data_IF_794883995329
#
_entry.id   IF_794883995329
#
_cell.length_a   1.000
_cell.length_b   1.000
_cell.length_c   1.000
_cell.angle_alpha   90.00
_cell.angle_beta   90.00
_cell.angle_gamma   90.00
#
_symmetry.space_group_name_H-M   'P 1'
#
loop_
_entity.id
_entity.type
_entity.pdbx_description
1 polymer ?
#
# COMPACT_ATOMS: atom_id res chain seq x y z
N UNK A 1 -46.99 -44.90 -23.51
CA UNK A 1 -45.19 -45.27 -23.88
C UNK A 1 -44.64 -43.80 -23.51
N UNK A 2 -43.49 -43.74 -22.44
CA UNK A 2 -43.30 -44.92 -21.19
C UNK A 2 -42.09 -45.38 -22.12
N UNK A 3 -40.58 -45.21 -21.68
CA UNK A 3 -39.69 -45.59 -21.56
C UNK A 3 -38.25 -45.21 -22.69
N UNK A 4 -37.24 -44.13 -22.04
CA UNK A 4 -37.27 -44.51 -21.25
C UNK A 4 -35.19 -45.12 -20.81
N UNK A 5 -34.53 -43.64 -19.95
CA UNK A 5 -33.19 -44.41 -19.60
C UNK A 5 -31.87 -44.06 -20.15
N UNK A 6 -31.09 -43.04 -20.63
CA UNK A 6 -29.75 -43.19 -19.49
C UNK A 6 -29.45 -41.31 -19.70
N UNK A 7 -29.98 -40.68 -18.35
CA UNK A 7 -29.30 -39.45 -17.43
C UNK A 7 -29.09 -39.92 -16.68
N UNK A 8 -28.09 -40.40 -15.82
CA UNK A 8 -27.75 -40.22 -14.55
C UNK A 8 -26.59 -41.29 -14.37
N UNK A 9 -25.29 -40.67 -13.97
CA UNK A 9 -23.97 -40.41 -13.50
C UNK A 9 -23.15 -39.62 -13.69
N UNK A 10 -22.57 -39.31 -12.56
CA UNK A 10 -21.66 -38.08 -12.54
C UNK A 10 -21.87 -36.77 -12.50
N UNK A 11 -21.90 -35.95 -11.45
CA UNK A 11 -21.96 -35.05 -11.05
C UNK A 11 -22.71 -34.60 -9.90
N UNK A 12 -23.62 -35.13 -9.73
CA UNK A 12 -25.11 -34.97 -7.81
C UNK A 12 -24.03 -36.27 -7.53
N UNK A 13 -23.01 -36.06 -6.47
CA UNK A 13 -22.28 -36.75 -5.81
C UNK A 13 -20.96 -35.84 -5.33
N UNK A 14 -21.24 -34.40 -4.51
CA UNK A 14 -19.76 -34.32 -3.62
C UNK A 14 -20.23 -32.66 -3.47
N UNK A 15 -20.77 -32.74 -2.26
CA UNK A 15 -21.37 -31.09 -1.75
C UNK A 15 -22.55 -31.86 -0.37
N UNK A 16 -23.14 -32.34 -0.16
CA UNK A 16 -23.98 -32.52 0.96
C UNK A 16 -23.22 -33.15 2.58
N UNK A 17 -22.23 -33.92 2.11
CA UNK A 17 -21.22 -34.57 3.21
C UNK A 17 -20.28 -33.64 3.92
N UNK A 18 -19.35 -32.74 3.66
CA UNK A 18 -18.60 -32.11 4.13
C UNK A 18 -19.83 -30.93 5.18
N UNK A 19 -20.53 -30.19 4.59
CA UNK A 19 -21.31 -29.43 5.37
C UNK A 19 -22.05 -30.39 6.48
N UNK A 20 -22.37 -31.38 6.42
CA UNK A 20 -22.91 -31.66 7.36
C UNK A 20 -21.90 -32.38 8.96
N UNK A 21 -20.99 -32.68 8.19
CA UNK A 21 -19.54 -33.06 9.25
C UNK A 21 -18.98 -31.49 9.95
N UNK A 22 -19.33 -30.20 9.57
CA UNK A 22 -18.97 -29.14 9.87
C UNK A 22 -19.99 -28.85 11.25
N UNK A 23 -21.44 -28.82 10.67
CA UNK A 23 -22.85 -28.76 11.57
C UNK A 23 -22.29 -29.84 12.90
N UNK A 24 -21.83 -30.74 13.37
CA UNK A 24 -21.89 -31.46 14.00
C UNK A 24 -20.91 -31.56 14.87
N UNK A 25 -20.11 -31.05 14.31
CA UNK A 25 -18.83 -30.33 15.45
C UNK A 25 -18.92 -29.19 16.30
N UNK A 26 -19.57 -28.08 15.90
CA UNK A 26 -20.49 -27.35 16.42
C UNK A 26 -21.59 -27.46 17.44
N UNK A 27 -22.31 -28.74 17.51
CA UNK A 27 -23.30 -29.09 18.30
C UNK A 27 -22.51 -29.94 19.39
N UNK A 28 -21.46 -30.90 19.04
CA UNK A 28 -21.02 -31.33 19.57
C UNK A 28 -20.02 -30.65 20.78
N UNK A 29 -19.88 -29.42 20.42
CA UNK A 29 -18.76 -28.32 21.25
C UNK A 29 -19.95 -27.33 22.47
N UNK A 30 -20.94 -27.12 21.64
CA UNK A 30 -22.24 -26.51 22.53
C UNK A 30 -22.65 -27.61 23.46
N UNK A 31 -22.66 -28.70 23.20
CA UNK A 31 -23.02 -30.05 24.72
C UNK A 31 -21.97 -30.10 25.28
N UNK A 32 -20.67 -29.74 24.63
CA UNK A 32 -19.89 -29.70 26.28
C UNK A 32 -20.20 -28.28 26.77
N UNK A 33 -20.44 -27.31 26.21
CA UNK A 33 -20.64 -26.19 27.10
C UNK A 33 -21.88 -26.19 27.58
N UNK A 34 -22.85 -26.62 27.30
CA UNK A 34 -23.89 -26.67 28.19
C UNK A 34 -23.86 -27.99 29.40
N UNK A 35 -23.36 -28.83 28.80
CA UNK A 35 -23.19 -30.03 30.14
C UNK A 35 -22.20 -29.31 31.31
N UNK A 36 -21.17 -28.55 31.05
CA UNK A 36 -20.36 -27.40 31.95
C UNK A 36 -20.99 -26.64 32.73
N UNK A 37 -22.19 -26.52 32.02
CA UNK A 37 -23.14 -25.06 32.64
C UNK A 37 -24.18 -26.12 33.51
N UNK A 38 -24.56 -27.08 33.03
CA UNK A 38 -25.73 -27.88 33.70
C UNK A 38 -24.69 -28.35 35.48
N UNK A 39 -23.44 -28.48 35.86
CA UNK A 39 -23.59 -28.42 37.02
C UNK A 39 -23.72 -27.49 38.28
N UNK A 40 -24.06 -26.22 37.39
CA UNK A 40 -24.97 -25.26 38.32
C UNK A 40 -26.42 -25.27 38.58
N UNK A 41 -26.63 -26.21 39.22
CA UNK A 41 -28.10 -26.53 39.89
C UNK A 41 -28.61 -25.20 40.51
N UNK A 42 -29.72 -24.15 39.75
CA UNK A 42 -30.77 -23.75 39.96
C UNK A 42 -30.94 -24.05 41.53
N UNK A 43 -31.38 -23.23 42.33
CA UNK A 43 -32.27 -22.92 43.25
C UNK A 43 -33.67 -22.02 42.41
N UNK A 44 -34.93 -22.11 42.13
CA UNK A 44 -35.80 -21.24 41.60
C UNK A 44 -36.82 -20.77 42.64
N UNK A 45 -37.33 -19.59 42.70
CA UNK A 45 -38.26 -18.83 43.19
C UNK A 45 -38.47 -17.40 43.59
N UNK A 46 -39.21 -17.24 42.30
CA UNK A 46 -39.63 -15.87 42.05
C UNK A 46 -40.34 -15.78 42.85
N UNK A 47 -40.13 -15.30 44.71
CA UNK A 47 -42.13 -14.22 45.06
C UNK A 47 -41.80 -13.72 46.32
N UNK A 48 -40.27 -13.52 47.26
CA UNK A 48 -40.30 -13.65 48.30
C UNK A 48 -39.19 -12.85 48.79
N UNK A 49 -38.33 -12.66 47.81
CA UNK A 49 -36.76 -11.76 48.37
C UNK A 49 -36.26 -10.55 48.20
N UNK A 50 -37.85 -9.81 47.41
CA UNK A 50 -38.12 -8.10 47.13
C UNK A 50 -38.35 -7.58 47.60
N UNK A 51 -38.05 -7.73 49.16
CA UNK A 51 -38.43 -7.02 50.46
C UNK A 51 -37.28 -6.75 51.48
N UNK A 52 -36.95 -8.07 51.45
CA UNK A 52 -35.47 -8.29 52.44
C UNK A 52 -34.27 -7.92 52.03
N UNK A 53 -33.94 -7.64 50.74
CA UNK A 53 -32.58 -7.38 50.15
C UNK A 53 -32.70 -5.58 49.92
N UNK A 54 -34.06 -4.96 50.22
CA UNK A 54 -34.28 -3.32 50.19
C UNK A 54 -33.51 -2.81 51.21
N UNK A 55 -33.50 -3.39 52.50
CA UNK A 55 -33.23 -3.28 54.14
C UNK A 55 -31.88 -3.69 54.63
N UNK A 56 -31.27 -4.54 54.09
CA UNK A 56 -29.73 -4.50 53.97
C UNK A 56 -28.75 -4.35 53.07
N UNK A 57 -28.60 -3.27 52.44
CA UNK A 57 -27.97 -2.86 51.69
C UNK A 57 -27.48 -1.40 51.75
N UNK A 58 -27.72 -0.76 52.71
CA UNK A 58 -28.00 0.85 53.45
C UNK A 58 -27.06 0.75 54.01
N UNK A 59 -26.49 -0.51 54.61
CA UNK A 59 -25.61 -0.32 55.74
C UNK A 59 -23.70 -0.78 55.28
N UNK A 60 -23.77 -1.44 54.34
CA UNK A 60 -22.39 -2.10 54.04
C UNK A 60 -21.42 -1.31 52.72
N UNK A 61 -22.46 0.30 52.70
CA UNK A 61 -21.79 1.01 51.54
C UNK A 61 -21.13 2.45 52.32
N UNK A 62 -20.88 2.30 53.37
CA UNK A 62 -20.33 3.51 54.29
C UNK A 62 -18.75 2.77 54.69
N UNK A 63 -18.29 1.61 54.58
CA UNK A 63 -17.01 1.31 55.08
C UNK A 63 -15.73 0.76 53.84
N UNK A 64 -16.00 1.29 52.73
CA UNK A 64 -14.63 1.06 51.57
C UNK A 64 -14.39 2.33 51.53
N UNK A 65 -13.75 3.36 52.38
CA UNK A 65 -12.86 4.49 51.77
C UNK A 65 -11.82 3.95 52.19
N UNK A 66 -10.91 4.43 51.54
CA UNK A 66 -9.23 3.72 51.43
C UNK A 66 -8.80 2.35 51.02
N UNK A 67 -7.39 2.68 49.93
CA UNK A 67 -6.72 1.32 49.56
C UNK A 67 -7.06 0.95 48.43
N UNK A 68 -7.47 1.36 47.24
CA UNK A 68 -6.42 1.45 45.89
C UNK A 68 -6.25 2.40 45.74
N UNK A 69 -4.57 2.32 45.45
CA UNK A 69 -3.61 2.81 44.66
C UNK A 69 -3.77 2.44 43.78
N UNK A 70 -4.37 3.24 42.62
CA UNK A 70 -4.57 3.31 40.89
C UNK A 70 -3.24 3.74 41.15
N UNK A 71 -2.64 3.42 39.92
CA UNK A 71 -1.07 4.04 39.00
C UNK A 71 -1.73 5.02 38.27
N UNK A 72 -1.58 6.12 39.14
CA UNK A 72 -1.78 7.46 37.50
C UNK A 72 -0.83 7.25 36.52
N UNK A 73 -1.00 6.00 35.75
CA UNK A 73 -0.38 6.63 34.07
C UNK A 73 -0.34 7.93 33.55
N UNK A 74 0.65 8.78 33.97
CA UNK A 74 0.89 9.58 32.73
C UNK A 74 1.63 9.31 32.03
N UNK A 75 0.68 8.91 31.02
CA UNK A 75 1.30 8.83 29.04
C UNK A 75 -0.24 8.81 28.42
N UNK A 76 -0.57 9.62 28.30
CA UNK A 76 -1.40 10.03 27.32
C UNK A 76 -0.65 10.27 25.93
N UNK A 77 0.31 9.61 25.70
CA UNK A 77 0.99 9.57 24.30
C UNK A 77 -0.34 9.43 23.33
N UNK A 78 -0.65 9.84 22.37
CA UNK A 78 -2.01 9.83 21.33
C UNK A 78 -1.14 8.87 20.53
N UNK A 79 -2.21 7.85 20.45
CA UNK A 79 -2.10 6.29 19.64
C UNK A 79 -1.35 7.19 18.32
N UNK A 80 -0.48 6.88 17.94
CA UNK A 80 0.26 6.62 16.41
C UNK A 80 -0.38 5.52 15.91
N UNK A 81 -1.53 6.42 15.17
CA UNK A 81 -2.15 5.11 14.06
C UNK A 81 -0.97 4.96 12.92
N UNK A 82 -0.74 3.49 13.04
CA UNK A 82 -0.03 2.57 12.08
C UNK A 82 -0.54 2.61 10.64
N UNK A 83 0.30 3.60 10.21
CA UNK A 83 0.42 3.11 8.37
C UNK A 83 0.80 2.38 7.70
N UNK A 84 -0.37 1.83 7.15
CA UNK A 84 0.23 0.47 6.04
C UNK A 84 1.62 1.48 4.96
N UNK A 85 2.78 0.17 5.21
CA UNK A 85 3.72 0.59 4.42
C UNK A 85 3.62 0.86 3.04
N UNK A 86 4.21 0.64 2.08
CA UNK A 86 4.52 0.59 0.64
C UNK A 86 5.23 -0.97 0.66
N UNK A 87 4.70 -1.78 0.23
CA UNK A 87 5.16 -3.28 -0.50
C UNK A 87 6.17 -3.16 -1.30
N UNK A 88 6.67 -2.13 -2.18
CA UNK A 88 7.58 -2.10 -2.98
C UNK A 88 8.58 -0.88 -2.28
N UNK A 89 9.62 -0.75 -3.02
CA UNK A 89 10.57 0.84 -3.21
C UNK A 89 10.50 0.91 -3.79
N UNK A 90 10.46 2.47 -3.88
CA UNK A 90 10.15 3.61 -4.69
C UNK A 90 10.72 4.72 -4.39
N UNK A 91 11.33 5.75 -5.51
CA UNK A 91 12.29 6.51 -5.35
C UNK A 91 10.91 7.42 -5.19
N UNK A 92 11.60 8.76 -4.48
CA UNK A 92 10.48 9.51 -4.08
C UNK A 92 9.92 9.69 -2.79
N UNK A 93 9.52 8.30 -2.12
CA UNK A 93 8.55 7.86 -1.00
C UNK A 93 8.51 8.76 0.02
N UNK A 94 7.01 9.20 0.60
CA UNK A 94 7.07 10.09 1.23
C UNK A 94 6.69 10.08 2.91
N UNK A 95 6.93 8.52 2.79
CA UNK A 95 6.91 7.83 4.38
C UNK A 95 7.82 8.23 5.51
N UNK A 96 8.66 9.14 5.13
CA UNK A 96 9.48 10.33 6.18
C UNK A 96 8.40 11.37 6.99
N UNK A 97 7.92 11.83 6.19
CA UNK A 97 7.08 12.98 5.95
C UNK A 97 5.70 12.56 6.47
N UNK A 98 5.55 11.60 5.93
CA UNK A 98 3.49 11.41 6.02
C UNK A 98 3.01 12.35 6.88
N UNK A 99 3.47 12.14 8.34
CA UNK A 99 2.24 12.91 9.33
C UNK A 99 2.52 14.33 8.67
N UNK A 100 3.42 15.11 8.30
CA UNK A 100 2.90 16.43 7.83
C UNK A 100 2.43 16.27 6.34
N UNK A 101 2.35 15.33 5.50
CA UNK A 101 1.29 15.38 4.22
C UNK A 101 -0.06 15.01 4.63
N UNK A 102 -0.49 14.38 5.14
CA UNK A 102 -1.81 13.80 5.35
C UNK A 102 -2.64 14.65 6.27
N UNK A 103 -1.33 15.71 7.09
CA UNK A 103 -2.14 16.71 8.11
C UNK A 103 -2.46 18.12 7.01
N UNK A 104 -2.07 18.16 5.87
CA UNK A 104 -2.25 19.46 4.75
C UNK A 104 -3.50 18.79 4.39
N UNK A 105 -4.17 17.71 4.53
CA UNK A 105 -5.39 16.91 3.34
C UNK A 105 -6.76 17.46 4.15
N UNK A 106 -7.45 17.76 3.23
CA UNK A 106 -9.01 18.22 3.70
C UNK A 106 -9.32 16.88 4.59
N UNK A 107 -9.94 17.18 5.76
CA UNK A 107 -11.27 15.87 6.23
C UNK A 107 -12.31 15.43 5.60
N UNK A 108 -12.74 16.59 4.47
CA UNK A 108 -13.98 15.94 3.91
C UNK A 108 -13.55 16.38 1.94
N UNK A 109 -13.76 15.15 1.43
CA UNK A 109 -13.56 15.54 -0.38
C UNK A 109 -14.66 14.73 -1.01
N UNK A 110 -14.62 15.50 -1.61
CA UNK A 110 -15.97 14.40 -2.84
C UNK A 110 -15.23 13.41 -3.26
N UNK A 111 -14.09 13.32 -4.59
CA UNK A 111 -13.24 12.08 -4.79
C UNK A 111 -11.76 12.97 -4.47
N UNK A 112 -10.53 11.68 -4.37
CA UNK A 112 -9.36 11.79 -4.26
C UNK A 112 -8.48 10.98 -5.48
N UNK A 113 -7.39 12.31 -5.95
CA UNK A 113 -6.62 11.81 -6.98
C UNK A 113 -4.96 12.08 -6.99
N UNK A 114 -4.53 11.46 -7.04
CA UNK A 114 -3.16 11.06 -7.04
C UNK A 114 -2.32 10.03 -8.28
N UNK A 115 -2.10 11.48 -9.29
CA UNK A 115 -1.54 10.98 -10.79
C UNK A 115 0.06 10.86 -11.10
N UNK A 116 0.62 11.09 -9.50
CA UNK A 116 1.87 10.37 -9.56
C UNK A 116 1.71 9.56 -8.79
N UNK A 117 1.34 8.32 -8.94
CA UNK A 117 1.55 7.04 -7.72
C UNK A 117 2.83 6.57 -7.25
N UNK A 118 3.14 5.89 -7.81
CA UNK A 118 4.75 5.79 -7.85
C UNK A 118 5.09 4.23 -6.61
N UNK A 119 5.59 4.50 -5.17
CA UNK A 119 5.04 3.56 -4.32
C UNK A 119 4.18 3.81 -3.64
N UNK A 120 3.19 4.96 -3.92
CA UNK A 120 2.04 4.59 -3.39
C UNK A 120 1.93 5.20 -1.43
N UNK A 121 2.40 5.72 -0.99
CA UNK A 121 2.82 6.05 0.43
C UNK A 121 1.68 6.63 0.68
N UNK A 122 1.34 7.71 -0.48
CA UNK A 122 0.37 9.10 -0.07
C UNK A 122 -1.01 8.14 0.37
N UNK A 123 -1.14 7.24 -0.91
CA UNK A 123 -2.09 6.28 -1.25
C UNK A 123 -2.55 5.76 0.20
N UNK A 124 -1.69 4.84 0.61
CA UNK A 124 -1.55 4.12 1.72
C UNK A 124 -2.72 4.55 2.98
N UNK A 125 -1.73 5.63 3.31
CA UNK A 125 -1.82 7.18 4.11
C UNK A 125 -3.18 7.37 4.49
N UNK A 126 -3.77 8.01 3.37
CA UNK A 126 -5.03 8.27 3.11
C UNK A 126 -5.70 7.37 3.20
N UNK A 127 -5.44 5.83 2.95
CA UNK A 127 -7.07 4.83 3.23
C UNK A 127 -6.94 4.62 4.30
N UNK A 128 -5.77 4.38 5.07
CA UNK A 128 -5.23 3.95 6.25
C UNK A 128 -6.72 4.63 7.40
N UNK A 129 -5.97 6.33 6.93
CA UNK A 129 -6.97 7.38 7.39
C UNK A 129 -8.90 7.54 7.33
N UNK A 130 -8.72 7.10 5.79
CA UNK A 130 -10.14 6.72 5.36
C UNK A 130 -10.72 5.81 6.20
N UNK A 131 -10.41 4.90 6.74
CA UNK A 131 -10.46 3.68 7.02
C UNK A 131 -11.06 3.77 8.70
N UNK A 132 -10.41 4.95 9.04
CA UNK A 132 -9.96 5.16 10.60
C UNK A 132 -11.45 6.12 10.53
N UNK A 133 -11.75 6.85 9.77
CA UNK A 133 -12.93 7.99 9.84
C UNK A 133 -11.86 9.04 10.43
N UNK A 134 -11.53 9.49 9.84
CA UNK A 134 -10.40 10.68 10.09
C UNK A 134 -10.64 11.43 8.51
N UNK A 135 -10.62 10.46 7.31
CA UNK A 135 -10.65 11.24 6.17
C UNK A 135 -12.37 10.85 5.90
N UNK A 136 -12.76 11.68 5.13
CA UNK A 136 -14.07 11.51 4.63
C UNK A 136 -13.91 11.56 2.89
N UNK A 137 -14.36 10.66 2.33
CA UNK A 137 -14.29 10.54 0.76
C UNK A 137 -15.69 9.77 -0.04
N UNK A 138 -16.38 10.96 -0.46
CA UNK A 138 -17.75 10.62 -0.63
C UNK A 138 -18.59 10.00 -2.39
N UNK A 139 -17.17 10.08 -3.21
CA UNK A 139 -17.10 9.53 -3.95
C UNK A 139 -15.67 8.25 -4.45
N UNK A 140 -14.88 8.50 -5.29
CA UNK A 140 -14.12 7.50 -5.80
C UNK A 140 -12.56 7.73 -5.36
N UNK A 141 -11.59 7.16 -5.15
CA UNK A 141 -10.24 7.28 -4.94
C UNK A 141 -9.49 7.10 -6.30
N UNK A 142 -9.03 7.99 -6.72
CA UNK A 142 -8.10 7.43 -8.34
C UNK A 142 -6.57 7.65 -8.15
N UNK A 143 -5.82 6.73 -8.65
CA UNK A 143 -4.32 6.52 -8.51
C UNK A 143 -3.80 5.93 -10.02
N UNK A 144 -2.79 7.05 -10.21
CA UNK A 144 -2.56 6.58 -11.55
C UNK A 144 -0.81 7.14 -11.84
N UNK A 145 -0.42 6.30 -12.68
CA UNK A 145 1.12 6.82 -12.69
C UNK A 145 1.53 6.29 -14.61
N UNK A 146 2.70 6.75 -15.02
CA UNK A 146 2.95 6.54 -16.53
C UNK A 146 3.16 5.25 -16.61
N UNK A 147 3.69 4.06 -15.41
CA UNK A 147 4.54 3.13 -15.50
C UNK A 147 3.26 1.98 -15.49
N UNK A 148 3.26 1.24 -16.92
CA UNK A 148 2.34 0.25 -16.80
C UNK A 148 2.59 -0.67 -15.90
N UNK A 149 3.85 -0.62 -15.87
CA UNK A 149 4.22 -2.56 -14.95
C UNK A 149 3.93 -1.91 -13.33
N UNK A 150 4.43 -0.95 -12.93
CA UNK A 150 3.78 -0.37 -11.54
C UNK A 150 2.46 -0.64 -11.90
N UNK A 151 1.45 -0.13 -12.46
CA UNK A 151 -0.15 -0.30 -12.11
C UNK A 151 -0.66 -1.30 -12.22
N UNK A 152 -0.23 -2.18 -13.45
CA UNK A 152 -0.29 -3.44 -13.70
C UNK A 152 0.32 -4.33 -12.01
N UNK A 153 1.13 -3.92 -11.33
CA UNK A 153 1.59 -4.78 -10.01
C UNK A 153 0.28 -4.24 -8.95
N UNK A 154 -0.39 -3.06 -9.10
CA UNK A 154 -0.73 -2.82 -8.18
C UNK A 154 -2.24 -3.31 -8.07
N UNK A 155 -3.02 -3.55 -10.11
CA UNK A 155 -4.23 -4.06 -10.10
C UNK A 155 -4.07 -5.76 -9.90
N UNK A 156 -3.14 -6.54 -9.69
CA UNK A 156 -2.67 -7.80 -9.25
C UNK A 156 -2.56 -8.15 -8.08
N UNK A 157 -2.33 -6.43 -7.05
CA UNK A 157 -2.15 -7.17 -5.76
C UNK A 157 -3.97 -7.24 -5.61
N UNK A 158 -4.62 -5.95 -5.89
CA UNK A 158 -5.95 -5.86 -5.64
C UNK A 158 -7.13 -6.63 -6.08
N UNK A 159 -6.55 -7.67 -7.39
CA UNK A 159 -7.41 -8.26 -7.94
C UNK A 159 -7.05 -9.80 -7.89
N UNK A 160 -6.01 -10.16 -7.17
CA UNK A 160 -5.55 -11.69 -7.42
C UNK A 160 -4.16 -11.76 -6.33
N UNK A 161 -4.31 -11.29 -5.31
CA UNK A 161 -3.35 -11.23 -4.10
C UNK A 161 -2.47 -12.47 -4.13
N UNK A 162 -3.84 -13.64 -3.77
CA UNK A 162 -2.80 -15.12 -3.51
C UNK A 162 -2.38 -15.40 -4.94
N UNK A 163 -2.66 -15.24 -6.19
CA UNK A 163 -1.90 -15.98 -7.32
C UNK A 163 -0.66 -15.21 -7.17
N UNK A 164 -1.01 -13.81 -7.02
CA UNK A 164 0.68 -12.83 -7.42
C UNK A 164 1.93 -13.98 -5.86
N UNK A 165 1.38 -13.84 -4.49
CA UNK A 165 1.65 -14.68 -3.74
C UNK A 165 2.73 -15.99 -4.00
N UNK A 166 1.40 -16.66 -5.13
CA UNK A 166 2.18 -18.01 -5.50
C UNK A 166 3.38 -17.34 -6.26
N UNK A 167 3.34 -17.06 -7.58
CA UNK A 167 4.59 -16.44 -8.29
C UNK A 167 5.81 -16.43 -7.96
N UNK A 168 5.46 -15.35 -6.55
CA UNK A 168 6.45 -14.73 -6.11
C UNK A 168 7.27 -15.76 -5.34
N UNK A 169 6.49 -16.43 -4.39
CA UNK A 169 7.12 -17.52 -4.04
C UNK A 169 7.92 -18.50 -4.67
N UNK A 170 7.28 -18.88 -5.63
CA UNK A 170 8.01 -20.27 -7.05
C UNK A 170 9.50 -19.14 -7.02
N UNK A 171 9.21 -17.99 -7.53
CA UNK A 171 10.81 -17.40 -8.24
C UNK A 171 11.70 -17.12 -6.73
N UNK A 172 10.93 -16.72 -5.36
CA UNK A 172 11.95 -16.68 -4.17
C UNK A 172 12.84 -18.35 -4.05
N UNK A 173 11.89 -19.28 -3.75
CA UNK A 173 12.22 -20.34 -3.40
C UNK A 173 13.53 -20.97 -4.57
N UNK A 174 13.07 -20.60 -5.64
CA UNK A 174 14.63 -21.35 -6.84
C UNK A 174 15.27 -20.74 -6.54
N UNK A 175 15.35 -18.68 -5.82
CA UNK A 175 16.47 -18.19 -5.76
C UNK A 175 17.76 -18.24 -4.43
N UNK A 176 16.55 -19.03 -3.38
CA UNK A 176 16.59 -19.23 -2.31
C UNK A 176 17.85 -20.31 -2.21
N UNK A 177 17.25 -21.75 -3.39
CA UNK A 177 18.31 -22.66 -3.53
C UNK A 177 19.53 -22.29 -4.50
N UNK A 178 20.02 -21.35 -4.77
CA UNK A 178 21.13 -20.32 -5.45
C UNK A 178 22.56 -20.42 -4.51
N UNK A 179 22.96 -21.46 -3.71
CA UNK A 179 24.12 -20.96 -2.95
C UNK A 179 25.95 -21.06 -3.79
N UNK A 180 25.67 -21.21 -4.66
CA UNK A 180 27.00 -21.48 -5.61
C UNK A 180 27.15 -19.66 -5.37
N UNK A 181 28.97 -19.72 -5.95
CA UNK A 181 29.43 -18.32 -6.54
C UNK A 181 30.15 -18.14 -7.80
N UNK A 182 29.63 -18.68 -8.60
CA UNK A 182 30.10 -19.06 -10.12
C UNK A 182 27.99 -17.61 -10.89
N UNK A 183 29.31 -16.78 -11.38
CA UNK A 183 28.57 -15.99 -11.63
C UNK A 183 28.31 -15.81 -13.01
N UNK A 184 27.19 -15.94 -13.70
CA UNK A 184 26.68 -16.13 -15.20
C UNK A 184 25.81 -15.01 -15.31
N UNK A 185 26.32 -13.91 -15.82
CA UNK A 185 25.40 -13.01 -16.22
C UNK A 185 24.30 -12.92 -17.53
N UNK A 186 24.32 -13.69 -18.05
CA UNK A 186 24.22 -14.10 -19.68
C UNK A 186 23.51 -15.56 -19.30
N UNK A 187 23.41 -16.33 -18.55
CA UNK A 187 22.82 -17.51 -18.55
C UNK A 187 21.84 -17.68 -19.48
N UNK A 188 21.83 -19.16 -20.16
CA UNK A 188 20.74 -19.19 -21.30
C UNK A 188 19.84 -20.53 -21.20
N UNK A 189 20.28 -20.91 -19.64
CA UNK A 189 19.40 -22.18 -19.05
C UNK A 189 19.74 -21.83 -17.65
N UNK A 190 18.11 -22.82 -17.09
CA UNK A 190 18.06 -22.64 -15.59
C UNK A 190 19.17 -23.41 -15.08
N UNK A 191 19.81 -23.89 -15.24
CA UNK A 191 20.60 -24.72 -14.56
C UNK A 191 21.99 -23.56 -14.64
N UNK A 192 22.48 -22.91 -15.50
CA UNK A 192 23.59 -21.82 -16.00
C UNK A 192 22.90 -20.55 -14.57
N UNK A 193 22.09 -20.39 -14.65
CA UNK A 193 20.93 -19.62 -13.75
C UNK A 193 21.01 -19.20 -12.75
N UNK A 194 21.27 -21.05 -12.11
CA UNK A 194 21.16 -21.33 -10.55
C UNK A 194 22.32 -21.40 -9.62
N UNK A 195 23.44 -20.85 -10.54
CA UNK A 195 25.16 -21.28 -10.03
C UNK A 195 25.37 -20.11 -8.95
N UNK A 196 24.66 -19.17 -8.85
CA UNK A 196 24.64 -18.37 -7.66
C UNK A 196 23.12 -17.14 -7.82
N UNK A 197 22.96 -16.69 -6.55
CA UNK A 197 21.91 -15.86 -6.39
C UNK A 197 22.02 -14.05 -7.79
N UNK A 198 23.20 -14.22 -8.17
CA UNK A 198 23.36 -12.73 -9.20
C UNK A 198 22.95 -13.75 -10.45
N UNK A 199 23.92 -14.55 -11.04
CA UNK A 199 23.41 -15.45 -11.77
C UNK A 199 21.76 -15.58 -12.13
N UNK A 200 20.96 -16.10 -11.29
CA UNK A 200 19.65 -16.31 -11.09
C UNK A 200 18.82 -14.82 -11.50
N UNK A 201 19.21 -14.04 -10.59
CA UNK A 201 18.44 -12.81 -11.09
C UNK A 201 18.82 -11.73 -12.05
N UNK A 202 19.89 -11.92 -12.99
CA UNK A 202 20.31 -11.44 -14.19
C UNK A 202 19.29 -12.21 -15.12
N UNK A 203 18.88 -13.76 -14.63
CA UNK A 203 18.29 -14.45 -15.94
C UNK A 203 17.11 -14.20 -15.62
N UNK A 204 16.18 -13.87 -14.60
CA UNK A 204 14.49 -12.80 -13.79
C UNK A 204 14.88 -11.58 -15.05
N UNK A 205 15.65 -11.10 -14.68
CA UNK A 205 15.53 -9.72 -15.16
C UNK A 205 15.53 -10.09 -17.02
N UNK A 206 16.68 -10.56 -17.47
CA UNK A 206 16.64 -11.33 -18.76
C UNK A 206 15.07 -11.74 -19.35
N UNK A 207 14.49 -12.66 -18.43
CA UNK A 207 12.86 -13.28 -18.96
C UNK A 207 11.97 -11.60 -18.64
N UNK A 208 11.90 -10.83 -17.53
CA UNK A 208 11.13 -9.80 -17.63
C UNK A 208 11.81 -8.74 -18.93
N UNK A 209 12.56 -8.65 -19.48
CA UNK A 209 13.00 -7.63 -20.11
C UNK A 209 12.32 -8.74 -21.82
N UNK A 210 12.57 -9.47 -22.01
CA UNK A 210 11.90 -10.53 -23.16
C UNK A 210 10.13 -10.69 -23.12
N UNK A 211 9.18 -10.47 -22.11
CA UNK A 211 8.14 -9.87 -21.89
C UNK A 211 7.87 -8.85 -22.65
N UNK A 212 6.06 -8.76 -23.54
CA UNK A 212 5.69 -8.09 -24.26
C UNK A 212 5.15 -7.20 -23.16
N UNK A 213 4.86 -5.74 -23.41
CA UNK A 213 3.84 -4.98 -22.99
C UNK A 213 2.64 -5.54 -22.17
N UNK A 214 1.71 -6.21 -22.91
CA UNK A 214 0.83 -6.92 -22.11
C UNK A 214 1.11 -8.13 -20.60
N UNK A 215 2.17 -9.12 -21.05
CA UNK A 215 3.08 -10.02 -20.29
C UNK A 215 3.19 -9.44 -19.23
N UNK A 216 3.61 -8.13 -19.30
CA UNK A 216 4.63 -7.74 -18.32
C UNK A 216 3.52 -7.30 -16.92
N UNK A 217 2.54 -7.11 -17.20
CA UNK A 217 1.46 -6.57 -16.17
C UNK A 217 0.45 -7.71 -15.79
N UNK A 218 1.15 -9.07 -16.19
CA UNK A 218 0.29 -10.34 -15.94
C UNK A 218 1.18 -10.44 -14.26
N UNK A 219 0.41 -11.64 -14.06
CA UNK A 219 0.74 -12.37 -12.66
C UNK A 219 2.39 -12.40 -12.59
N UNK A 220 2.90 -13.20 -13.65
CA UNK A 220 3.97 -13.56 -13.98
C UNK A 220 4.89 -12.41 -13.96
N UNK A 221 4.42 -11.36 -14.84
CA UNK A 221 5.32 -10.30 -15.07
C UNK A 221 5.33 -9.38 -13.74
N UNK A 222 4.17 -9.41 -12.81
CA UNK A 222 4.46 -8.77 -11.79
C UNK A 222 4.86 -9.30 -10.37
N UNK A 223 5.16 -10.67 -10.33
CA UNK A 223 5.85 -11.31 -9.61
C UNK A 223 7.68 -11.45 -9.65
N UNK A 224 7.51 -11.24 -11.15
CA UNK A 224 9.09 -11.11 -11.82
C UNK A 224 9.66 -9.70 -10.99
N UNK A 225 8.75 -8.46 -11.47
CA UNK A 225 8.97 -7.14 -11.05
C UNK A 225 9.47 -6.98 -9.55
N UNK A 226 8.39 -7.60 -8.75
CA UNK A 226 8.49 -7.68 -7.20
C UNK A 226 9.69 -7.98 -6.92
N UNK A 227 10.01 -9.37 -7.35
CA UNK A 227 11.48 -9.72 -7.04
C UNK A 227 12.32 -9.22 -7.49
N UNK A 228 12.49 -8.49 -8.32
CA UNK A 228 13.36 -7.76 -8.80
C UNK A 228 13.65 -6.34 -8.47
N UNK A 229 12.84 -5.75 -7.92
CA UNK A 229 12.48 -4.44 -6.76
C UNK A 229 13.39 -5.13 -5.57
N UNK A 230 12.73 -5.87 -4.54
CA UNK A 230 13.25 -6.53 -3.76
C UNK A 230 14.51 -6.59 -3.50
N UNK A 231 15.22 -7.28 -4.76
CA UNK A 231 16.76 -7.98 -5.08
C UNK A 231 17.64 -7.46 -5.50
N UNK A 232 17.02 -5.83 -6.87
CA UNK A 232 18.18 -5.18 -7.63
C UNK A 232 18.84 -3.71 -6.44
N UNK A 233 19.61 -3.29 -6.96
CA UNK A 233 20.04 -2.26 -6.10
C UNK A 233 19.83 -1.29 -5.61
N UNK A 234 19.67 -1.08 -4.46
CA UNK A 234 18.72 -0.40 -3.58
C UNK A 234 17.36 -0.04 -4.20
N UNK A 235 16.58 -0.93 -4.80
CA UNK A 235 14.97 -1.58 -4.94
C UNK A 235 14.76 -0.04 -5.53
N UNK A 236 15.40 0.38 -6.63
CA UNK A 236 14.91 1.45 -8.07
C UNK A 236 14.13 1.11 -9.22
N UNK A 237 13.39 1.61 -9.36
CA UNK A 237 12.96 1.12 -10.74
C UNK A 237 13.93 1.91 -11.73
N UNK A 238 14.43 1.39 -12.79
CA UNK A 238 14.67 1.98 -13.83
C UNK A 238 15.02 1.21 -15.41
N UNK A 239 14.39 1.46 -16.08
CA UNK A 239 14.90 1.28 -17.65
C UNK A 239 14.93 2.10 -18.72
N UNK A 240 15.87 1.39 -19.61
CA UNK A 240 16.35 2.07 -20.46
C UNK A 240 15.89 1.22 -22.19
N UNK A 241 16.37 1.80 -23.23
CA UNK A 241 16.06 1.40 -24.43
C UNK A 241 15.76 -0.49 -24.38
N UNK A 242 16.83 -1.05 -23.93
CA UNK A 242 16.34 -2.47 -23.26
C UNK A 242 15.86 -3.11 -22.52
N UNK A 243 14.93 -1.87 -21.47
CA UNK A 243 13.87 -2.66 -20.78
C UNK A 243 14.42 -1.99 -19.12
N UNK A 244 14.49 -2.75 -18.37
CA UNK A 244 15.14 -2.66 -17.28
C UNK A 244 16.19 -3.23 -16.60
N UNK A 245 17.42 -2.40 -16.36
CA UNK A 245 18.66 -2.25 -16.28
C UNK A 245 19.25 -2.15 -14.72
N UNK A 246 18.60 -2.00 -14.15
CA UNK A 246 19.35 -2.13 -12.31
C UNK A 246 19.77 -3.43 -12.10
N UNK A 247 21.37 -3.44 -11.87
CA UNK A 247 21.94 -4.68 -10.92
C UNK A 247 21.35 -5.21 -10.27
N UNK A 248 21.61 -5.94 -9.75
CA UNK A 248 21.68 -7.27 -8.74
C UNK A 248 22.43 -6.44 -7.05
N UNK A 249 22.00 -6.36 -6.31
CA UNK A 249 21.92 -5.73 -4.92
C UNK A 249 22.47 -6.12 -4.14
N UNK A 250 23.04 -8.05 -3.73
CA UNK A 250 23.86 -7.95 -3.01
C UNK A 250 23.72 -8.17 -1.19
N UNK A 251 21.96 -8.15 -1.40
CA UNK A 251 21.43 -8.21 0.05
C UNK A 251 21.52 -9.48 0.67
N UNK A 252 22.11 -9.56 2.17
CA UNK A 252 22.52 -10.86 2.74
C UNK A 252 21.09 -11.36 2.77
N UNK A 253 20.37 -11.35 3.72
CA UNK A 253 18.70 -11.80 3.72
C UNK A 253 17.44 -10.56 3.22
N UNK A 254 17.67 -10.68 2.13
CA UNK A 254 16.51 -9.37 1.42
C UNK A 254 15.02 -10.22 1.78
N UNK A 255 13.99 -9.68 2.41
CA UNK A 255 12.89 -9.76 2.51
C UNK A 255 12.40 -9.24 1.46
N UNK A 256 11.70 -10.34 0.47
CA UNK A 256 11.37 -10.19 -0.79
C UNK A 256 9.64 -10.47 -1.07
N UNK A 257 9.33 -11.40 0.03
CA UNK A 257 7.85 -11.39 0.21
C UNK A 257 7.16 -11.58 1.92
N UNK A 258 6.71 -10.63 2.06
CA UNK A 258 5.42 -10.85 3.06
C UNK A 258 3.95 -10.78 2.91
N UNK A 259 3.99 -12.36 3.11
CA UNK A 259 2.03 -12.37 2.32
C UNK A 259 0.82 -11.65 3.08
N UNK A 260 1.30 -11.93 4.33
CA UNK A 260 0.07 -10.93 5.06
C UNK A 260 0.47 -9.16 4.92
N UNK A 261 0.93 -9.04 4.84
CA UNK A 261 1.01 -7.73 4.12
C UNK A 261 0.22 -7.33 3.13
N UNK A 262 0.81 -8.29 1.94
CA UNK A 262 -0.04 -7.98 0.34
C UNK A 262 -1.24 -8.41 0.74
N UNK A 263 -1.80 -9.15 1.63
CA UNK A 263 -3.16 -9.12 1.38
C UNK A 263 -3.88 -7.72 2.60
N UNK A 264 -2.89 -7.45 3.48
CA UNK A 264 -3.36 -6.08 3.94
C UNK A 264 -3.58 -4.83 2.88
N UNK A 265 -2.54 -5.14 2.06
CA UNK A 265 -2.85 -3.71 0.83
C UNK A 265 -3.69 -3.84 0.28
N UNK A 266 -3.95 -5.26 -0.42
CA UNK A 266 -5.13 -5.62 -1.17
C UNK A 266 -6.04 -5.32 -0.54
N UNK A 267 -6.30 -5.52 0.98
CA UNK A 267 -7.74 -5.37 1.42
C UNK A 267 -8.32 -3.65 1.40
N UNK A 268 -6.84 -3.11 1.59
CA UNK A 268 -7.32 -1.89 1.61
C UNK A 268 -7.08 -0.56 0.18
N UNK A 269 -6.52 -1.19 -0.75
CA UNK A 269 -6.75 -0.39 -1.87
C UNK A 269 -7.83 -1.23 -2.79
N UNK A 270 -8.76 -2.15 -2.28
CA UNK A 270 -10.12 -2.72 -3.07
C UNK A 270 -10.77 -1.61 -4.25
N UNK A 271 -11.16 -0.82 -3.70
CA UNK A 271 -11.90 0.21 -4.23
C UNK A 271 -10.99 1.81 -4.66
N UNK A 272 -10.01 1.54 -5.05
CA UNK A 272 -9.01 2.17 -5.52
C UNK A 272 -9.22 1.90 -7.29
N UNK A 273 -9.65 3.24 -7.81
CA UNK A 273 -9.20 3.12 -9.25
C UNK A 273 -7.86 3.52 -10.04
N UNK A 274 -7.48 2.21 -10.44
CA UNK A 274 -6.13 2.39 -11.13
C UNK A 274 -6.08 2.48 -12.39
N UNK A 275 -5.30 3.34 -12.74
CA UNK A 275 -5.01 3.69 -14.26
C UNK A 275 -3.75 4.04 -14.72
N UNK A 276 -3.68 3.82 -16.09
CA UNK A 276 -2.12 4.09 -16.46
C UNK A 276 -2.62 5.32 -17.28
N UNK A 277 -1.94 6.12 -17.28
CA UNK A 277 -1.79 7.87 -18.27
C UNK A 277 -1.17 8.93 -17.90
N UNK A 278 -0.72 9.96 -18.34
CA UNK A 278 0.06 10.75 -17.86
C UNK A 278 -0.80 11.71 -17.05
N UNK A 279 -0.36 12.56 -16.34
CA UNK A 279 -1.09 13.48 -15.39
C UNK A 279 -1.87 14.24 -15.81
N UNK A 280 -1.82 14.77 -16.98
CA UNK A 280 -2.67 16.01 -17.59
C UNK A 280 -4.11 14.90 -17.88
N UNK A 281 -4.46 13.57 -18.15
CA UNK A 281 -5.25 13.14 -18.80
C UNK A 281 -5.94 12.13 -16.97
N UNK A 282 -5.11 12.23 -16.31
CA UNK A 282 -5.46 11.87 -14.75
C UNK A 282 -6.08 13.12 -14.04
N UNK A 283 -6.36 14.31 -14.38
CA UNK A 283 -6.46 15.36 -14.26
C UNK A 283 -7.58 15.73 -14.89
N UNK A 284 -8.48 15.76 -15.98
CA UNK A 284 -9.42 16.41 -17.09
C UNK A 284 -10.38 16.23 -16.79
N UNK A 285 -10.78 15.17 -15.67
CA UNK A 285 -12.27 15.02 -14.62
C UNK A 285 -12.86 15.94 -13.71
N UNK A 286 -11.53 16.40 -13.18
CA UNK A 286 -11.41 16.80 -11.82
C UNK A 286 -12.64 17.96 -12.04
N UNK A 287 -13.51 17.96 -10.65
CA UNK A 287 -14.45 19.23 -10.65
C UNK A 287 -14.62 19.90 -9.16
N UNK A 288 -15.22 20.77 -9.15
CA UNK A 288 -14.99 21.46 -7.41
C UNK A 288 -15.44 20.35 -6.18
N UNK A 289 -14.94 20.49 -5.36
CA UNK A 289 -14.61 20.01 -4.24
C UNK A 289 -13.70 18.55 -4.07
N UNK A 290 -13.23 18.30 -5.43
CA UNK A 290 -12.18 16.85 -5.17
C UNK A 290 -10.96 17.49 -4.52
N UNK A 291 -10.12 16.43 -4.18
CA UNK A 291 -8.84 16.83 -3.60
C UNK A 291 -7.84 15.89 -4.55
N UNK A 292 -6.24 16.95 -4.79
CA UNK A 292 -5.65 16.40 -5.81
C UNK A 292 -4.36 16.28 -4.92
N UNK A 293 -3.59 15.31 -4.90
CA UNK A 293 -1.99 14.91 -4.18
C UNK A 293 -1.35 14.93 -5.10
N UNK A 294 -0.35 15.92 -5.54
CA UNK A 294 0.85 16.10 -6.37
C UNK A 294 2.07 15.45 -6.08
N UNK A 295 2.51 14.33 -6.82
CA UNK A 295 4.28 14.30 -6.14
C UNK A 295 4.80 14.28 -7.08
N UNK A 296 5.38 14.73 -8.30
CA UNK A 296 6.06 14.74 -9.60
C UNK A 296 7.31 14.27 -9.29
N UNK A 297 7.75 13.65 -10.57
CA UNK A 297 9.81 14.13 -10.07
C UNK A 297 10.00 15.57 -10.14
N UNK A 298 11.08 15.76 -9.14
CA UNK A 298 11.08 17.00 -8.52
C UNK A 298 11.84 17.98 -9.91
N UNK A 299 11.27 19.22 -9.31
CA UNK A 299 11.78 20.04 -10.16
C UNK A 299 13.68 20.55 -10.21
N UNK A 300 14.05 20.39 -10.99
CA UNK A 300 15.78 20.68 -10.76
C UNK A 300 16.10 21.77 -10.69
N UNK A 301 17.23 21.50 -9.82
CA UNK A 301 18.35 22.89 -8.94
C UNK A 301 18.51 24.03 -9.96
N UNK A 302 19.11 23.59 -10.94
CA UNK A 302 19.66 24.47 -12.01
C UNK A 302 19.55 23.55 -13.27
N UNK A 303 20.17 24.41 -14.34
CA UNK A 303 19.68 23.80 -15.88
C UNK A 303 20.63 22.94 -16.40
N UNK A 304 22.27 22.96 -16.05
CA UNK A 304 23.17 21.55 -16.04
C UNK A 304 22.15 20.33 -15.16
N UNK A 305 21.84 20.73 -14.28
CA UNK A 305 20.68 19.34 -13.66
C UNK A 305 19.67 18.70 -14.55
N UNK A 306 19.03 19.82 -15.30
CA UNK A 306 18.00 19.38 -16.50
C UNK A 306 18.79 18.11 -17.68
N UNK A 307 19.95 17.95 -18.12
CA UNK A 307 20.01 17.39 -18.83
C UNK A 307 20.70 15.63 -18.47
N UNK A 308 20.50 15.59 -16.95
CA UNK A 308 20.76 14.01 -15.91
C UNK A 308 19.56 13.57 -15.55
N UNK A 309 18.19 14.39 -15.33
CA UNK A 309 16.95 13.96 -14.86
C UNK A 309 16.05 13.91 -15.70
N UNK A 310 16.06 14.29 -17.19
CA UNK A 310 15.75 14.11 -18.39
C UNK A 310 15.06 12.77 -19.07
N UNK A 311 16.37 12.19 -18.41
CA UNK A 311 16.12 10.47 -18.58
C UNK A 311 14.97 9.72 -18.29
N UNK A 312 14.26 10.02 -17.25
CA UNK A 312 13.05 9.52 -17.02
C UNK A 312 11.63 10.02 -17.20
N UNK A 313 12.03 10.61 -18.44
CA UNK A 313 11.08 11.58 -19.18
C UNK A 313 10.49 13.32 -18.98
N UNK A 314 10.49 12.89 -17.25
CA UNK A 314 9.78 14.86 -16.92
C UNK A 314 10.32 15.81 -17.32
N UNK A 315 10.11 16.35 -18.63
CA UNK A 315 11.40 17.87 -18.67
C UNK A 315 10.39 19.17 -17.97
N UNK A 316 10.90 20.02 -18.30
CA UNK A 316 10.27 21.50 -18.19
C UNK A 316 9.40 21.56 -18.55
N UNK A 317 9.09 21.53 -20.02
CA UNK A 317 7.60 21.69 -20.45
C UNK A 317 6.48 20.61 -19.79
N UNK A 318 7.15 19.73 -19.09
CA UNK A 318 5.85 19.03 -18.47
C UNK A 318 5.70 19.56 -16.76
N UNK A 319 6.84 20.20 -16.55
CA UNK A 319 6.89 20.93 -15.26
C UNK A 319 5.63 22.38 -15.80
N UNK A 320 5.92 23.06 -16.56
CA UNK A 320 5.04 24.13 -16.92
C UNK A 320 3.84 24.02 -17.12
N UNK A 321 3.50 22.97 -17.73
CA UNK A 321 2.23 22.01 -18.33
C UNK A 321 1.65 21.59 -16.44
N UNK A 322 2.28 21.01 -15.69
CA UNK A 322 1.95 20.85 -14.08
C UNK A 322 0.91 21.98 -13.76
N UNK A 323 2.42 22.57 -13.66
CA UNK A 323 1.75 23.67 -12.63
C UNK A 323 0.67 24.64 -12.94
N UNK A 324 0.70 24.92 -14.49
CA UNK A 324 -0.75 25.54 -15.69
C UNK A 324 -1.35 24.86 -14.41
N UNK A 325 -1.64 23.75 -15.08
CA UNK A 325 -3.05 22.86 -14.68
C UNK A 325 -3.21 22.70 -12.80
N UNK A 326 -2.50 22.89 -12.03
CA UNK A 326 -2.37 23.71 -10.60
C UNK A 326 -3.38 24.98 -10.47
N UNK A 327 -2.41 25.87 -11.19
CA UNK A 327 -3.38 27.19 -11.36
C UNK A 327 -5.15 27.26 -12.08
N UNK A 328 -5.04 26.04 -12.86
CA UNK A 328 -6.54 25.81 -13.44
C UNK A 328 -7.37 24.98 -12.09
N UNK A 329 -6.72 24.42 -11.45
CA UNK A 329 -7.19 23.58 -10.13
C UNK A 329 -7.60 24.57 -9.27
N UNK A 330 -7.30 25.83 -8.59
CA UNK A 330 -7.43 27.04 -7.98
C UNK A 330 -8.50 27.52 -9.21
N UNK A 331 -9.17 28.20 -9.79
CA UNK A 331 -9.97 28.80 -10.73
C UNK A 331 -10.92 27.97 -10.61
N UNK A 332 -10.68 26.19 -10.44
CA UNK A 332 -12.58 25.42 -10.46
C UNK A 332 -12.40 25.18 -9.21
N UNK A 333 -11.71 25.74 -7.76
CA UNK A 333 -11.76 25.49 -6.50
C UNK A 333 -11.68 24.02 -6.13
N UNK A 334 -11.28 22.86 -6.80
CA UNK A 334 -10.38 22.06 -6.63
C UNK A 334 -9.07 22.63 -5.92
N UNK A 335 -9.68 21.59 -4.29
CA UNK A 335 -8.38 21.66 -3.64
C UNK A 335 -7.08 20.99 -3.95
N UNK A 336 -5.41 21.62 -4.12
CA UNK A 336 -4.04 20.63 -3.91
C UNK A 336 -3.39 20.33 -2.75
N UNK A 337 -2.60 19.86 -3.08
CA UNK A 337 -1.42 19.78 -2.47
C UNK A 337 -0.36 19.14 -3.25
N UNK A 338 0.64 19.88 -3.53
CA UNK A 338 2.27 20.06 -4.13
C UNK A 338 3.09 19.25 -3.79
N UNK A 339 4.04 18.76 -4.36
CA UNK A 339 4.96 18.27 -3.04
C UNK A 339 5.95 18.99 -4.30
N UNK A 340 7.15 19.40 -3.66
CA UNK A 340 8.47 19.62 -4.90
C UNK A 340 10.00 19.57 -4.05
N UNK A 341 10.69 20.32 -5.00
CA UNK A 341 11.98 20.73 -4.27
C UNK A 341 11.53 21.82 -4.26
N UNK A 342 12.58 22.75 -3.13
CA UNK A 342 12.26 23.81 -2.61
C UNK A 342 13.31 24.85 -4.02
N UNK A 343 13.14 24.63 -5.05
CA UNK A 343 13.78 25.49 -6.29
C UNK A 343 13.19 27.00 -6.61
N UNK A 344 14.10 28.13 -7.40
CA UNK A 344 12.99 29.40 -7.97
C UNK A 344 12.19 28.75 -9.10
N UNK A 345 11.67 28.02 -9.91
CA UNK A 345 11.40 27.66 -10.78
C UNK A 345 10.31 27.45 -9.93
N UNK A 346 10.10 26.74 -9.09
CA UNK A 346 8.37 26.16 -7.96
C UNK A 346 8.42 27.62 -7.54
N UNK A 347 8.98 28.50 -6.57
CA UNK A 347 8.82 29.36 -5.89
C UNK A 347 8.43 30.79 -6.79
N UNK A 348 8.70 30.55 -7.88
CA UNK A 348 7.93 31.66 -8.90
C UNK A 348 6.65 31.32 -9.65
N UNK A 349 6.42 29.85 -9.75
CA UNK A 349 5.36 29.39 -9.87
C UNK A 349 3.98 29.24 -8.99
N UNK A 350 4.54 29.71 -7.68
CA UNK A 350 3.20 29.00 -6.61
C UNK A 350 3.64 30.68 -5.76
N UNK A 351 3.62 31.50 -6.05
CA UNK A 351 3.66 32.67 -5.21
C UNK A 351 2.94 32.68 -3.83
N UNK A 352 3.57 33.72 -2.78
CA UNK A 352 2.16 34.26 -2.28
C UNK A 352 1.95 35.37 -2.20
N UNK A 353 0.50 35.92 -1.36
CA UNK A 353 -0.06 34.91 -0.61
C UNK A 353 -1.47 34.09 -1.46
N UNK A 354 -1.15 33.95 -2.49
CA UNK A 354 -2.13 33.14 -3.53
C UNK A 354 -1.89 31.42 -3.29
N UNK A 355 -0.86 31.19 -3.03
CA UNK A 355 -0.10 30.23 -2.17
C UNK A 355 0.41 29.85 -1.32
N UNK A 356 0.24 28.84 -0.31
CA UNK A 356 0.31 28.60 0.87
C UNK A 356 1.79 27.84 0.67
N UNK A 357 3.10 27.72 1.04
CA UNK A 357 3.92 26.95 1.26
C UNK A 357 4.30 26.37 2.41
N UNK A 358 5.04 25.25 2.47
CA UNK A 358 5.48 24.82 3.84
C UNK A 358 6.87 23.90 3.48
N UNK A 359 7.84 24.42 3.96
CA UNK A 359 9.09 23.93 3.92
C UNK A 359 9.55 23.00 4.79
N UNK A 360 10.19 22.34 4.19
CA UNK A 360 10.33 20.89 5.27
C UNK A 360 11.84 20.67 4.97
N UNK A 361 12.50 20.23 6.02
CA UNK A 361 13.94 19.87 5.79
C UNK A 361 14.36 18.39 5.57
N UNK A 362 14.28 17.66 4.63
CA UNK A 362 14.60 16.07 4.50
C UNK A 362 16.02 15.72 4.68
N UNK A 363 16.04 14.81 4.42
CA UNK A 363 17.56 13.81 4.89
C UNK A 363 17.63 13.61 3.12
N UNK A 364 18.46 13.53 2.47
CA UNK A 364 18.55 12.95 0.88
C UNK A 364 19.23 11.66 1.54
N UNK A 365 17.79 10.84 0.63
CA UNK A 365 17.51 9.40 0.71
C UNK A 365 18.84 8.61 -0.14
N UNK A 366 19.68 9.38 -1.10
CA UNK A 366 20.49 8.79 -1.75
C UNK A 366 21.90 9.69 -2.28
N UNK A 367 23.15 9.84 -0.97
CA UNK A 367 23.71 10.63 -1.73
C UNK A 367 24.86 9.65 -0.85
N UNK A 368 25.55 8.91 -1.84
CA UNK A 368 26.50 8.04 -1.11
C UNK A 368 27.93 8.72 -0.85
N UNK A 369 28.15 9.84 -0.53
CA UNK A 369 29.54 10.52 -0.32
C UNK A 369 29.27 11.54 0.70
N UNK A 370 27.76 12.02 0.99
CA UNK A 370 27.55 12.61 2.15
C UNK A 370 26.30 12.32 2.46
N UNK A 371 26.04 10.98 3.71
CA UNK A 371 25.16 10.69 4.17
C UNK A 371 24.15 11.42 4.99
N UNK A 372 24.55 12.32 5.34
CA UNK A 372 23.46 13.79 6.27
C UNK A 372 23.28 15.12 5.38
N UNK A 373 23.85 15.03 4.85
CA UNK A 373 22.87 15.55 3.02
C UNK A 373 21.47 16.04 3.83
N UNK A 374 20.90 17.48 3.32
CA UNK A 374 19.41 17.72 3.91
C UNK A 374 19.47 18.99 3.00
N UNK A 375 18.24 17.86 2.19
CA UNK A 375 17.75 18.94 0.89
C UNK A 375 16.16 19.24 1.57
N UNK A 376 15.46 20.37 0.91
CA UNK A 376 14.19 21.66 1.49
C UNK A 376 13.39 21.20 0.65
N UNK A 377 12.31 20.38 0.59
CA UNK A 377 11.12 20.05 0.13
C UNK A 377 9.86 21.36 0.87
N UNK A 378 8.88 21.57 0.01
CA UNK A 378 7.99 22.54 -0.18
C UNK A 378 6.76 21.88 -0.49
N UNK A 379 5.95 21.90 0.42
CA UNK A 379 4.41 21.16 0.48
C UNK A 379 3.71 22.74 -0.31
N UNK A 380 2.90 22.64 -1.09
CA UNK A 380 1.94 23.68 -2.10
C UNK A 380 0.82 23.76 -1.51
N UNK A 381 -0.57 24.20 -1.43
CA UNK A 381 -1.65 24.46 -1.06
C UNK A 381 -2.04 25.32 -1.63
N UNK A 382 -3.49 25.71 -2.21
CA UNK A 382 -4.13 26.55 -2.91
C UNK A 382 -5.02 27.48 -2.29
#
# INVERSE_FOLDING_TARGET
MLKGVIFNQHLKRKTSCDIKQIDNNIDEFIKSAVEMLKGIKTFNRKSQFNEHVKRKTSCEIKQIDNKIDLPHSNNDKPIKMEITKPFIKWVGGKSQIIDTVINLFPKNMNNYYEPFLGGGSVLLALLTYKANGCIKIKGNIYASDLNSNLIGLYKNIQSSPDLLIKEVKKITEDFEKCTGNVINRKASTIEEAMTSPESYYFWIRKRFNSLSKEERVSICGSAMLLFMNKTCFRGVYREGPNGFNVPYGNYKNPTILEEQHIRSVSALIKDVVFTTCCFSDALEKITKDDFVYLDPPYAPENDTSFVSYTSDGFNLDNHKLLFKECSEMKAKKVRMLLSNAEVKLVKDAFPAPIYNTKIISCRRAIHSKNPNARTNEVLITN
#
